data_IF_887039014061
#
_entry.id   IF_887039014061
#
_cell.length_a   1.000
_cell.length_b   1.000
_cell.length_c   1.000
_cell.angle_alpha   90.00
_cell.angle_beta   90.00
_cell.angle_gamma   90.00
#
_symmetry.space_group_name_H-M   'P 1'
#
loop_
_entity.id
_entity.type
_entity.pdbx_description
1 polymer ?
#
# COMPACT_ATOMS: atom_id res chain seq x y z
N UNK A 1 -18.99 1.53 22.04
CA UNK A 1 -18.11 3.17 21.49
C UNK A 1 -17.78 2.70 20.06
N UNK A 2 -18.37 3.70 19.03
CA UNK A 2 -17.98 3.61 17.57
C UNK A 2 -16.20 3.97 18.11
N UNK A 3 -15.25 3.38 17.71
CA UNK A 3 -13.67 3.93 17.31
C UNK A 3 -13.96 4.84 16.31
N UNK A 4 -13.19 6.36 16.11
CA UNK A 4 -13.10 6.82 15.38
C UNK A 4 -13.00 6.44 13.71
N UNK A 5 -13.51 6.37 12.42
CA UNK A 5 -12.85 5.62 11.55
C UNK A 5 -11.54 6.48 11.49
N UNK A 6 -10.00 5.27 11.07
CA UNK A 6 -8.64 6.46 11.10
C UNK A 6 -8.65 7.13 9.62
N UNK A 7 -8.16 8.31 9.64
CA UNK A 7 -8.02 9.05 8.26
C UNK A 7 -7.05 8.33 7.97
N UNK A 8 -6.78 8.46 6.56
CA UNK A 8 -5.83 7.50 6.04
C UNK A 8 -5.24 8.31 4.41
N UNK A 9 -3.89 8.72 4.62
CA UNK A 9 -3.67 9.60 3.80
C UNK A 9 -3.26 9.01 2.85
N UNK A 10 -3.04 8.39 1.57
CA UNK A 10 -2.16 8.16 0.55
C UNK A 10 -2.33 8.76 -0.90
N UNK A 11 -1.29 8.39 -1.31
CA UNK A 11 -0.66 8.97 -2.87
C UNK A 11 -1.82 8.31 -4.24
N UNK A 12 -2.01 8.98 -5.01
CA UNK A 12 -2.53 8.19 -6.45
C UNK A 12 -1.38 8.78 -7.10
N UNK A 13 -0.93 7.88 -8.05
CA UNK A 13 0.23 7.90 -9.84
C UNK A 13 -0.56 9.15 -10.60
N UNK A 14 0.17 9.37 -11.11
CA UNK A 14 -0.61 10.37 -12.53
C UNK A 14 -1.70 9.34 -12.96
N UNK A 15 -1.02 8.36 -13.53
CA UNK A 15 -2.04 7.56 -14.30
C UNK A 15 -3.67 6.78 -13.56
N UNK A 16 -3.52 6.63 -12.48
CA UNK A 16 -4.68 6.84 -11.60
C UNK A 16 -5.43 7.98 -11.16
N UNK A 17 -4.80 9.23 -11.38
CA UNK A 17 -5.62 10.38 -11.23
C UNK A 17 -6.26 10.79 -12.35
N UNK A 18 -5.61 10.61 -13.64
CA UNK A 18 -5.76 10.96 -14.92
C UNK A 18 -7.41 10.01 -15.56
N UNK A 19 -6.97 8.50 -14.93
CA UNK A 19 -7.95 7.80 -15.17
C UNK A 19 -9.52 8.01 -14.88
N UNK A 20 -9.35 8.86 -13.91
CA UNK A 20 -10.44 8.94 -12.92
C UNK A 20 -11.11 10.04 -13.29
N UNK A 21 -10.90 10.63 -14.66
CA UNK A 21 -11.19 11.87 -15.53
C UNK A 21 -11.10 13.18 -14.74
N UNK A 22 -9.72 13.68 -14.91
CA UNK A 22 -9.80 15.09 -14.02
C UNK A 22 -11.02 16.05 -14.91
N UNK A 23 -11.49 16.92 -14.23
CA UNK A 23 -11.37 16.77 -12.48
C UNK A 23 -12.60 15.38 -12.38
N UNK A 24 -12.63 14.77 -11.59
CA UNK A 24 -13.85 13.85 -11.07
C UNK A 24 -14.30 13.75 -9.64
N UNK A 25 -12.49 13.76 -8.86
CA UNK A 25 -13.18 13.35 -7.22
C UNK A 25 -13.44 15.24 -6.72
N UNK A 26 -14.44 14.75 -5.77
CA UNK A 26 -14.83 15.63 -4.73
C UNK A 26 -14.98 15.24 -3.54
N UNK A 27 -14.50 16.34 -2.75
CA UNK A 27 -14.77 16.23 -1.09
C UNK A 27 -16.10 15.22 -1.04
N UNK A 28 -16.32 14.04 -0.10
CA UNK A 28 -17.22 13.53 0.53
C UNK A 28 -17.53 12.48 -0.24
N UNK A 29 -17.34 12.41 -1.27
CA UNK A 29 -17.19 11.39 -2.21
C UNK A 29 -17.00 9.80 -2.04
N UNK A 30 -17.87 8.59 -1.81
CA UNK A 30 -17.41 7.37 -1.64
C UNK A 30 -16.36 6.96 -2.36
N UNK A 31 -15.23 6.73 -2.06
CA UNK A 31 -14.29 5.91 -2.97
C UNK A 31 -13.78 4.13 -2.48
N UNK A 32 -13.71 3.69 -3.58
CA UNK A 32 -13.53 2.01 -3.28
C UNK A 32 -11.79 2.02 -3.72
N UNK A 33 -11.24 1.63 -2.70
CA UNK A 33 -9.34 1.81 -3.86
C UNK A 33 -8.90 1.00 -2.81
N UNK A 34 -8.07 0.06 -3.45
CA UNK A 34 -6.89 -0.57 -3.08
C UNK A 34 -5.96 -0.23 -2.18
N UNK A 35 -5.59 -0.12 -1.08
CA UNK A 35 -4.21 0.30 -0.15
C UNK A 35 -2.86 -0.62 -0.55
N UNK A 36 -1.75 0.15 -0.94
CA UNK A 36 -0.89 -0.63 -1.65
C UNK A 36 0.85 0.13 -0.94
N UNK A 37 1.03 -0.27 -0.49
CA UNK A 37 2.84 -0.16 -0.14
C UNK A 37 3.56 -0.08 -0.86
N UNK A 38 3.83 -0.68 -2.08
CA UNK A 38 4.38 -0.53 -3.44
C UNK A 38 5.81 -2.31 -2.87
N UNK A 39 6.49 -1.47 -3.37
CA UNK A 39 7.55 -2.86 -3.32
C UNK A 39 8.43 -2.22 -2.02
N UNK A 40 8.73 -3.54 -1.12
CA UNK A 40 9.33 -3.55 0.26
C UNK A 40 10.76 -4.38 0.24
N UNK A 41 11.66 -4.07 0.29
CA UNK A 41 12.66 -4.81 0.98
C UNK A 41 13.07 -5.23 1.74
N UNK A 42 14.04 -6.81 2.05
CA UNK A 42 13.83 -7.15 3.67
C UNK A 42 15.44 -6.85 4.07
N UNK A 43 15.78 -5.36 4.16
CA UNK A 43 16.81 -5.19 4.08
C UNK A 43 16.62 -3.49 5.41
N UNK A 44 16.66 -3.84 6.25
CA UNK A 44 16.64 -3.14 7.55
C UNK A 44 17.00 -1.66 7.68
N UNK A 45 17.74 -1.26 6.40
CA UNK A 45 18.62 -0.24 5.92
C UNK A 45 17.63 0.88 4.65
N UNK A 46 16.75 -0.06 4.48
CA UNK A 46 16.10 0.22 3.45
C UNK A 46 14.85 1.54 3.65
N UNK A 47 14.20 2.48 2.86
CA UNK A 47 13.10 3.05 3.49
C UNK A 47 11.38 2.60 2.83
N UNK A 48 11.62 1.65 2.69
CA UNK A 48 10.56 0.50 2.30
C UNK A 48 10.79 -0.81 2.43
N UNK A 49 10.64 -1.20 3.67
CA UNK A 49 10.96 -2.13 4.66
C UNK A 49 10.14 -3.33 4.69
N UNK A 50 10.52 -4.64 5.03
CA UNK A 50 9.32 -5.32 5.75
C UNK A 50 10.45 -6.54 6.39
N UNK A 51 9.81 -7.17 7.21
CA UNK A 51 10.20 -7.83 8.36
C UNK A 51 8.82 -8.86 8.45
N UNK A 52 9.32 -10.21 8.25
CA UNK A 52 8.18 -11.77 8.61
C UNK A 52 8.59 -12.90 9.94
N UNK A 53 7.82 -12.77 10.48
CA UNK A 53 7.60 -13.21 11.88
C UNK A 53 6.63 -15.00 11.74
N UNK A 54 7.13 -15.94 12.72
CA UNK A 54 5.96 -16.32 12.61
C UNK A 54 5.04 -16.47 13.88
N UNK A 55 5.88 -15.60 15.13
CA UNK A 55 5.00 -15.19 15.95
C UNK A 55 4.04 -14.11 15.78
N UNK A 56 3.25 -14.15 16.45
CA UNK A 56 1.64 -12.93 16.85
C UNK A 56 2.11 -11.76 16.68
N UNK A 57 2.07 -10.54 16.21
CA UNK A 57 2.34 -9.74 16.20
C UNK A 57 0.79 -8.80 16.52
N UNK A 58 0.47 -7.74 17.37
CA UNK A 58 -0.09 -6.94 17.29
C UNK A 58 -0.62 -5.77 15.79
N UNK A 59 -1.53 -6.19 15.70
CA UNK A 59 -2.19 -5.54 14.15
C UNK A 59 -1.88 -4.08 14.26
N UNK A 60 -1.29 -3.29 13.48
CA UNK A 60 -1.12 -1.73 13.80
C UNK A 60 -0.91 -0.98 12.26
N UNK A 61 -1.62 -0.18 11.93
CA UNK A 61 -1.17 0.98 10.75
C UNK A 61 -1.11 2.21 11.55
N UNK A 62 -0.09 3.05 11.48
CA UNK A 62 0.40 4.16 11.83
C UNK A 62 0.98 5.03 10.87
N UNK A 63 0.83 6.32 10.54
CA UNK A 63 1.07 7.12 10.08
C UNK A 63 2.05 7.50 10.72
N UNK A 64 3.61 7.90 9.77
CA UNK A 64 4.48 7.99 10.46
C UNK A 64 5.42 8.98 9.47
N UNK A 65 4.56 9.45 8.37
CA UNK A 65 4.86 10.55 7.20
C UNK A 65 4.22 11.00 6.80
N UNK A 66 3.77 11.89 5.56
CA UNK A 66 3.27 11.86 4.01
C UNK A 66 2.98 10.83 3.53
N UNK A 67 1.63 10.20 3.65
CA UNK A 67 1.17 8.40 2.90
C UNK A 67 2.30 7.75 3.28
N UNK A 68 2.96 7.89 4.53
CA UNK A 68 3.91 6.54 4.94
C UNK A 68 3.69 6.41 6.29
N UNK A 69 3.45 4.51 6.13
CA UNK A 69 3.00 4.00 7.07
C UNK A 69 3.96 3.08 7.95
N UNK A 70 4.05 3.24 9.01
CA UNK A 70 4.57 1.71 9.68
C UNK A 70 3.36 0.55 10.25
N UNK A 71 3.28 -0.11 9.98
CA UNK A 71 2.49 -1.20 9.43
C UNK A 71 2.25 -2.71 10.35
N UNK A 72 1.55 -3.40 10.69
CA UNK A 72 2.27 -4.81 10.90
C UNK A 72 0.83 -5.55 11.31
N UNK A 73 1.06 -6.69 10.90
CA UNK A 73 -0.42 -7.65 10.76
C UNK A 73 -0.47 -8.69 10.41
N UNK A 74 -1.53 -9.90 10.27
CA UNK A 74 -1.15 -11.00 9.90
C UNK A 74 -1.36 -11.51 8.27
N UNK A 75 -0.24 -12.24 7.53
CA UNK A 75 -0.75 -12.24 6.02
C UNK A 75 -1.92 -13.23 5.99
N UNK A 76 -2.66 -12.86 5.33
CA UNK A 76 -3.88 -13.76 4.74
C UNK A 76 -4.02 -14.15 3.62
N UNK A 77 -3.56 -13.45 2.45
CA UNK A 77 -3.16 -14.03 1.22
C UNK A 77 -2.08 -13.74 0.60
N UNK A 78 -1.42 -14.47 -0.42
CA UNK A 78 0.44 -14.45 -0.47
C UNK A 78 0.14 -15.11 -1.91
N UNK A 79 0.55 -14.35 -3.30
CA UNK A 79 0.97 -14.50 -3.95
C UNK A 79 2.63 -14.96 -5.14
N UNK A 80 2.92 -15.75 -4.82
CA UNK A 80 4.70 -16.20 -5.20
C UNK A 80 4.36 -15.84 -6.38
N UNK A 81 5.57 -15.03 -6.78
CA UNK A 81 6.16 -15.14 -8.72
C UNK A 81 7.54 -15.10 -8.26
N UNK A 82 7.75 -16.26 -9.40
CA UNK A 82 9.17 -16.78 -9.66
C UNK A 82 9.53 -16.49 -10.97
N UNK A 83 9.97 -15.30 -11.50
CA UNK A 83 10.72 -14.49 -12.74
C UNK A 83 12.32 -14.82 -13.08
N UNK A 84 12.59 -15.75 -14.09
CA UNK A 84 14.39 -15.38 -14.13
C UNK A 84 14.89 -15.94 -12.96
N UNK A 85 14.91 -16.30 -12.16
CA UNK A 85 15.32 -17.04 -10.73
C UNK A 85 15.36 -15.82 -9.56
N UNK A 86 14.62 -14.72 -9.99
CA UNK A 86 14.22 -14.07 -8.68
C UNK A 86 13.11 -14.72 -8.34
N UNK A 87 12.75 -14.46 -6.89
CA UNK A 87 11.35 -14.85 -6.22
C UNK A 87 10.94 -13.17 -5.83
N UNK A 88 9.52 -12.96 -6.17
CA UNK A 88 9.30 -12.17 -5.37
C UNK A 88 7.63 -12.61 -4.48
N UNK A 89 6.90 -11.76 -3.97
CA UNK A 89 5.72 -12.19 -3.73
C UNK A 89 4.48 -10.78 -2.81
N UNK A 90 3.64 -11.31 -3.83
CA UNK A 90 2.62 -10.36 -3.51
C UNK A 90 1.26 -10.63 -2.17
N UNK A 91 1.26 -10.16 -1.38
CA UNK A 91 0.69 -10.26 -0.13
C UNK A 91 -0.48 -9.07 0.70
N UNK A 92 -1.28 -9.62 1.17
CA UNK A 92 -2.28 -8.59 1.44
C UNK A 92 -1.87 -9.41 2.82
N UNK A 93 -1.87 -8.13 4.09
CA UNK A 93 -1.25 -7.78 5.38
C UNK A 93 -2.65 -7.32 5.77
N UNK A 94 -3.43 -7.94 7.10
CA UNK A 94 -4.44 -7.71 7.80
C UNK A 94 -4.07 -6.81 9.14
N UNK A 95 -4.17 -5.80 9.10
CA UNK A 95 -3.03 -4.49 9.79
C UNK A 95 -4.68 -3.45 10.78
N UNK A 96 -5.49 -4.92 10.97
CA UNK A 96 -6.98 -4.66 12.02
C UNK A 96 -8.04 -3.73 11.42
N UNK A 97 -7.55 -2.41 11.29
CA UNK A 97 -8.50 -1.92 10.68
C UNK A 97 -8.47 -1.38 9.09
N UNK A 98 -7.44 -1.79 8.40
CA UNK A 98 -7.24 -1.90 6.92
C UNK A 98 -6.64 -3.24 6.61
N UNK A 99 -6.78 -3.26 5.30
CA UNK A 99 -6.13 -4.10 4.78
C UNK A 99 -4.51 -4.07 4.07
N UNK A 100 -3.60 -4.04 3.81
CA UNK A 100 -2.88 -3.51 2.90
C UNK A 100 -2.21 -4.09 2.28
N UNK A 101 -1.95 -4.27 0.86
CA UNK A 101 -1.60 -4.59 -0.57
C UNK A 101 0.31 -4.54 -0.14
N UNK A 102 1.04 -5.62 -0.34
CA UNK A 102 2.72 -5.26 0.04
C UNK A 102 3.22 -6.41 -1.11
N UNK A 103 4.12 -6.14 -1.71
CA UNK A 103 4.84 -6.67 -2.93
C UNK A 103 6.36 -6.52 -1.86
N UNK A 104 7.02 -7.61 -1.57
CA UNK A 104 8.11 -8.29 -1.29
C UNK A 104 9.09 -9.06 -2.16
N UNK A 105 10.29 -7.88 -2.07
CA UNK A 105 11.29 -8.15 -3.09
C UNK A 105 12.11 -9.15 -2.63
N UNK A 106 12.83 -9.87 -2.95
CA UNK A 106 13.97 -11.02 -2.52
C UNK A 106 15.00 -10.26 -2.01
N UNK A 107 15.84 -11.60 -1.21
CA UNK A 107 16.62 -10.83 -0.39
C UNK A 107 18.32 -10.85 -1.95
N UNK A 108 19.14 -10.45 -1.47
CA UNK A 108 20.42 -10.27 -2.36
C UNK A 108 20.92 -11.94 -3.16
N UNK A 109 20.45 -13.22 -2.25
CA UNK A 109 20.65 -14.00 -3.13
C UNK A 109 19.31 -14.69 -3.93
N UNK A 110 18.31 -13.49 -4.49
CA UNK A 110 17.08 -13.56 -5.25
C UNK A 110 16.16 -14.47 -4.90
N UNK A 111 16.09 -14.67 -3.36
CA UNK A 111 15.21 -15.76 -2.69
C UNK A 111 13.96 -14.43 -1.72
N UNK A 112 13.22 -15.03 -1.23
CA UNK A 112 12.35 -14.81 -0.45
C UNK A 112 12.57 -15.63 0.73
N UNK A 113 12.11 -15.05 2.07
CA UNK A 113 12.85 -15.36 3.41
C UNK A 113 11.69 -16.81 3.30
N UNK A 114 12.22 -18.11 3.84
CA UNK A 114 11.75 -19.20 3.90
C UNK A 114 10.17 -19.14 4.91
N UNK A 115 8.81 -20.05 4.12
CA UNK A 115 8.04 -19.76 4.96
C UNK A 115 6.58 -20.20 4.32
N UNK A 116 5.79 -20.49 4.86
CA UNK A 116 4.77 -20.52 4.60
C UNK A 116 3.57 -18.99 4.85
N UNK A 117 3.78 -18.11 3.65
CA UNK A 117 3.45 -16.84 3.84
C UNK A 117 1.99 -16.20 5.12
N UNK A 118 1.16 -17.14 4.19
CA UNK A 118 -0.28 -16.66 5.02
C UNK A 118 -0.66 -17.36 6.19
N UNK A 119 0.42 -17.54 7.14
CA UNK A 119 0.99 -18.75 8.68
C UNK A 119 1.47 -17.55 9.22
N UNK A 120 1.91 -16.59 8.71
CA UNK A 120 2.72 -15.99 9.12
C UNK A 120 2.78 -14.16 9.39
N UNK A 121 3.61 -13.23 9.98
CA UNK A 121 2.60 -12.52 10.48
C UNK A 121 4.33 -11.14 9.70
N UNK A 122 3.57 -10.10 9.29
CA UNK A 122 4.84 -9.05 8.64
C UNK A 122 4.42 -7.58 9.42
N UNK A 123 5.86 -7.41 9.57
CA UNK A 123 5.40 -5.75 9.88
C UNK A 123 6.54 -4.83 8.85
N UNK A 124 5.93 -4.03 8.41
CA UNK A 124 7.30 -3.05 7.90
C UNK A 124 6.66 -1.56 7.42
N UNK A 125 7.47 -0.60 6.98
CA UNK A 125 7.10 0.61 6.46
C UNK A 125 7.50 0.96 5.18
N UNK A 126 5.92 1.69 4.61
CA UNK A 126 6.29 2.03 3.13
C UNK A 126 5.12 3.18 2.97
N UNK A 127 5.44 3.78 1.84
CA UNK A 127 4.56 4.38 1.33
C UNK A 127 2.89 3.97 0.55
N UNK A 128 2.21 4.26 0.99
CA UNK A 128 0.44 3.78 0.66
C UNK A 128 0.30 5.06 -0.58
N UNK A 129 -0.20 4.00 -1.41
CA UNK A 129 -1.15 4.33 -3.00
C UNK A 129 -2.35 3.89 -2.83
N UNK A 130 -3.12 4.76 -3.47
CA UNK A 130 -4.35 4.19 -3.40
C UNK A 130 -4.98 3.99 -4.80
N UNK A 131 -4.77 2.77 -5.05
CA UNK A 131 -5.56 2.05 -6.41
C UNK A 131 -7.03 1.99 -6.64
N UNK A 132 -7.27 2.57 -7.54
CA UNK A 132 -9.04 2.77 -7.95
C UNK A 132 -9.48 2.01 -8.94
N UNK A 133 -8.62 1.51 -10.03
CA UNK A 133 -8.87 0.53 -11.45
C UNK A 133 -7.84 -0.33 -11.21
N UNK A 134 -8.13 -1.68 -11.47
CA UNK A 134 -6.44 -2.30 -11.54
C UNK A 134 -6.03 -2.77 -12.55
N UNK A 135 -5.26 -2.84 -13.45
CA UNK A 135 -4.37 -3.28 -14.29
C UNK A 135 -3.79 -4.29 -14.16
N UNK A 136 -3.23 -4.79 -12.81
CA UNK A 136 -2.25 -5.62 -12.28
C UNK A 136 -2.33 -7.38 -12.78
N UNK A 137 -1.36 -7.38 -12.93
CA UNK A 137 -1.26 -9.51 -13.18
C UNK A 137 -1.91 -10.40 -11.87
N UNK A 138 -1.84 -9.87 -10.88
CA UNK A 138 -1.80 -10.23 -9.53
C UNK A 138 -3.73 -10.27 -8.72
N UNK A 139 -4.22 -11.48 -8.11
CA UNK A 139 -5.03 -11.38 -7.62
C UNK A 139 -5.63 -10.51 -6.43
N UNK A 140 -4.63 -10.36 -5.90
CA UNK A 140 -4.27 -9.82 -4.63
C UNK A 140 -4.85 -8.22 -4.21
N UNK A 141 -6.00 -7.95 -4.01
CA UNK A 141 -6.15 -6.72 -3.59
C UNK A 141 -7.74 -6.41 -2.87
N UNK A 142 -7.71 -6.19 -1.80
CA UNK A 142 -8.84 -6.28 -1.61
C UNK A 142 -9.38 -4.76 -1.10
N UNK A 143 -10.44 -3.89 -1.88
CA UNK A 143 -10.86 -2.74 -1.67
C UNK A 143 -11.23 -2.08 -0.44
N UNK A 144 -11.04 -1.09 -0.39
CA UNK A 144 -11.37 -0.33 1.07
C UNK A 144 -12.33 0.57 0.69
N UNK A 145 -13.61 0.43 1.09
CA UNK A 145 -14.55 1.93 1.02
C UNK A 145 -13.90 2.91 2.03
N UNK A 146 -13.49 4.52 1.50
CA UNK A 146 -13.37 5.11 2.28
C UNK A 146 -14.48 6.78 1.62
N UNK A 147 -14.19 7.55 2.16
CA UNK A 147 -15.11 8.85 2.05
C UNK A 147 -14.02 9.97 2.20
N UNK A 148 -13.88 10.54 1.13
CA UNK A 148 -12.68 11.39 0.01
C UNK A 148 -12.94 12.78 1.86
N UNK A 149 -12.07 12.95 2.07
CA UNK A 149 -12.22 14.28 3.13
C UNK A 149 -11.38 15.06 2.47
N UNK A 150 -9.83 15.18 1.84
CA UNK A 150 -9.35 16.25 1.77
C UNK A 150 -8.65 15.55 0.43
N UNK A 151 -8.07 16.31 -1.03
CA UNK A 151 -7.03 15.77 -1.83
C UNK A 151 -6.31 17.01 -2.29
N UNK A 152 -4.74 16.93 -2.56
CA UNK A 152 -3.85 18.08 -2.86
C UNK A 152 -3.19 17.56 -4.13
N UNK A 153 -3.54 18.01 -5.40
CA UNK A 153 -2.50 17.65 -6.22
C UNK A 153 -1.11 17.77 -6.03
N UNK A 154 -0.31 17.41 -6.15
CA UNK A 154 1.15 16.99 -5.90
C UNK A 154 2.33 17.32 -6.57
N UNK A 155 1.46 17.41 -8.29
CA UNK A 155 2.49 17.30 -9.50
C UNK A 155 2.06 18.35 -10.33
N UNK A 156 2.87 19.11 -10.44
CA UNK A 156 2.85 20.51 -11.43
C UNK A 156 3.62 20.28 -12.58
N UNK A 157 2.93 20.44 -13.50
CA UNK A 157 2.97 19.91 -15.16
C UNK A 157 3.93 21.09 -15.23
N UNK A 158 4.53 21.45 -16.37
CA UNK A 158 5.65 22.60 -17.43
C UNK A 158 4.07 22.89 -17.54
N UNK A 159 3.84 24.27 -17.66
CA UNK A 159 2.65 24.86 -18.39
C UNK A 159 1.77 25.37 -17.44
N UNK A 160 1.19 24.14 -16.45
CA UNK A 160 -0.09 23.89 -15.59
C UNK A 160 -0.14 25.88 -15.06
N UNK A 161 -1.22 25.86 -15.41
CA UNK A 161 -1.83 27.11 -14.94
C UNK A 161 -2.07 27.43 -13.35
N UNK A 162 -1.97 25.91 -12.65
CA UNK A 162 -2.34 25.97 -11.09
C UNK A 162 -1.00 26.00 -10.30
N UNK A 163 0.64 26.17 -11.53
CA UNK A 163 1.45 26.42 -10.66
C UNK A 163 1.63 27.55 -9.64
N UNK A 164 1.75 27.08 -8.54
CA UNK A 164 2.35 28.00 -7.12
C UNK A 164 0.85 28.02 -6.57
N UNK A 165 -0.58 27.66 -6.80
CA UNK A 165 -2.19 28.35 -5.99
C UNK A 165 -2.12 27.23 -4.83
N UNK A 166 -2.33 26.99 -3.99
CA UNK A 166 -2.67 26.61 -2.90
C UNK A 166 -4.38 26.52 -2.29
#
# INVERSE_FOLDING_TARGET
MKLPLPEIEFELTAYQYEMMGFPGLKQGEPVSVVLDAGVLLPDASAESRFAVQKEAIPSQFVRVGPAQYAFAGQIREAELVDEEGEQTAVLLVDCGVVKIRVTCAPQADGRLPYGTWETRYLSGIGRVQGIFEEEFRTSIGHPTNLTLWNFQRLVLAPGDIHFGQW
#
